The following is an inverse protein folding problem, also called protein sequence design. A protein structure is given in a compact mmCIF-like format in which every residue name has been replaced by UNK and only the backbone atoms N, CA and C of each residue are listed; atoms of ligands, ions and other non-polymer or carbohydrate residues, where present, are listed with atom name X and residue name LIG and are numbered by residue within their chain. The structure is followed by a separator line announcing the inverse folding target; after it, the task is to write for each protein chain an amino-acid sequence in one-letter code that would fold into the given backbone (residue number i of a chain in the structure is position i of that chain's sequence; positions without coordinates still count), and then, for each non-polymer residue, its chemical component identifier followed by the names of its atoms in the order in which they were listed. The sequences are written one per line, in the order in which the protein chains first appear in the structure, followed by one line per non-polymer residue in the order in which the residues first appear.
data_IF_407443306589
#
_entry.id   IF_407443306589
#
_cell.length_a   1.000
_cell.length_b   1.000
_cell.length_c   1.000
_cell.angle_alpha   90.00
_cell.angle_beta   90.00
_cell.angle_gamma   90.00
#
_symmetry.space_group_name_H-M   'P 1'
#
loop_
_entity.id
_entity.type
_entity.pdbx_description
1 polymer ?
#
# COMPACT_ATOMS: atom_id res chain seq x y z
N UNK A 1 4.63 -0.39 -7.51
CA UNK A 1 4.59 1.00 -7.20
C UNK A 1 3.55 1.30 -6.67
N UNK A 2 3.38 0.88 -5.13
CA UNK A 2 2.44 1.15 -4.77
C UNK A 2 1.87 2.68 -4.09
N UNK A 3 2.90 3.33 -3.47
CA UNK A 3 3.24 4.40 -3.29
C UNK A 3 2.41 5.77 -4.00
N UNK A 4 2.49 5.27 -5.59
CA UNK A 4 2.60 6.75 -6.35
C UNK A 4 1.11 6.43 -7.05
N UNK A 5 0.56 5.03 -7.63
CA UNK A 5 -0.40 5.10 -7.95
C UNK A 5 -1.58 3.81 -7.35
N UNK A 6 -2.65 4.64 -7.41
CA UNK A 6 -3.52 3.20 -7.21
C UNK A 6 -4.94 3.67 -7.75
N UNK A 7 -5.90 3.04 -8.52
CA UNK A 7 -6.62 3.21 -9.46
C UNK A 7 -8.18 1.82 -9.24
N UNK A 8 -9.01 2.34 -8.74
CA UNK A 8 -10.27 1.85 -8.52
C UNK A 8 -10.88 0.93 -9.56
N UNK A 9 -11.35 -0.36 -9.13
CA UNK A 9 -11.64 -1.25 -10.46
C UNK A 9 -13.38 -0.86 -10.07
N UNK A 10 -13.73 -0.82 -12.08
CA UNK A 10 -14.99 -0.53 -12.20
C UNK A 10 -16.04 -1.56 -12.12
N UNK A 11 -17.40 -0.90 -11.24
CA UNK A 11 -18.39 -2.13 -10.73
C UNK A 11 -19.02 -2.99 -11.76
N UNK A 12 -19.27 -2.15 -13.28
CA UNK A 12 -20.28 -2.44 -14.18
C UNK A 12 -19.38 -2.05 -15.53
N UNK A 13 -18.11 -1.83 -15.77
CA UNK A 13 -17.69 -1.61 -17.23
C UNK A 13 -16.38 -3.14 -16.83
N UNK A 14 -16.29 -3.66 -17.98
CA UNK A 14 -14.91 -5.02 -17.99
C UNK A 14 -14.90 -5.50 -19.73
N UNK A 15 -13.98 -5.76 -19.58
CA UNK A 15 -13.37 -6.09 -21.24
C UNK A 15 -13.35 -7.16 -21.18
N UNK A 16 -13.96 -8.11 -22.48
CA UNK A 16 -13.59 -9.56 -22.39
C UNK A 16 -12.66 -9.87 -23.38
N UNK A 17 -11.78 -10.98 -22.89
CA UNK A 17 -10.58 -10.80 -23.29
C UNK A 17 -10.67 -12.60 -23.99
N UNK A 18 -10.30 -12.54 -25.24
CA UNK A 18 -10.77 -14.17 -25.48
C UNK A 18 -9.70 -15.05 -25.81
N UNK A 19 -8.92 -16.02 -25.07
CA UNK A 19 -8.02 -16.29 -25.37
C UNK A 19 -7.76 -17.02 -26.92
N UNK A 20 -6.23 -16.97 -27.31
CA UNK A 20 -6.33 -17.08 -28.69
C UNK A 20 -6.25 -18.74 -29.19
N UNK A 21 -6.75 -18.98 -30.38
CA UNK A 21 -6.49 -20.52 -30.92
C UNK A 21 -5.52 -21.50 -30.30
N UNK A 22 -4.04 -20.99 -30.18
CA UNK A 22 -2.85 -21.62 -29.71
C UNK A 22 -2.92 -21.50 -28.67
N UNK A 23 -3.88 -21.17 -27.08
CA UNK A 23 -3.53 -21.04 -25.79
C UNK A 23 -3.82 -23.02 -25.66
N UNK A 24 -2.58 -22.95 -24.97
CA UNK A 24 -2.33 -24.09 -24.48
C UNK A 24 -2.09 -24.24 -22.67
N UNK A 25 -2.36 -23.82 -22.33
CA UNK A 25 -2.95 -23.30 -20.80
C UNK A 25 -4.28 -23.57 -19.82
N UNK A 26 -4.71 -22.51 -20.94
CA UNK A 26 -6.52 -22.49 -20.74
C UNK A 26 -7.43 -23.50 -21.55
N UNK A 27 -8.64 -23.87 -21.29
CA UNK A 27 -9.56 -24.72 -22.39
C UNK A 27 -9.73 -23.83 -23.51
N UNK A 28 -9.94 -24.27 -24.26
CA UNK A 28 -10.16 -23.87 -25.76
C UNK A 28 -11.52 -23.01 -25.64
N UNK A 29 -11.68 -21.87 -26.13
CA UNK A 29 -13.08 -21.11 -25.64
C UNK A 29 -12.90 -20.49 -25.03
N UNK A 30 -12.09 -20.04 -23.68
CA UNK A 30 -11.56 -19.28 -22.90
C UNK A 30 -12.01 -18.24 -23.02
N UNK A 31 -12.92 -17.26 -22.29
CA UNK A 31 -13.17 -15.49 -22.30
C UNK A 31 -12.48 -15.13 -20.53
N UNK A 32 -11.65 -14.03 -21.00
CA UNK A 32 -11.11 -13.79 -19.31
C UNK A 32 -11.68 -12.24 -19.56
N UNK A 33 -12.77 -12.33 -18.39
CA UNK A 33 -13.15 -10.89 -18.04
C UNK A 33 -12.30 -9.74 -17.19
N UNK A 34 -11.94 -9.04 -17.86
CA UNK A 34 -11.18 -7.94 -17.09
C UNK A 34 -11.66 -6.47 -16.91
N UNK A 35 -11.93 -6.21 -15.60
CA UNK A 35 -12.64 -5.16 -15.33
C UNK A 35 -11.64 -4.15 -15.70
N UNK A 36 -12.77 -2.93 -16.09
CA UNK A 36 -12.39 -1.82 -16.65
C UNK A 36 -11.98 -0.90 -15.08
N UNK A 37 -10.63 -0.07 -15.11
CA UNK A 37 -10.62 0.90 -14.21
C UNK A 37 -11.95 2.07 -14.06
N UNK A 38 -12.44 2.29 -13.26
CA UNK A 38 -13.29 3.62 -12.83
C UNK A 38 -12.95 4.97 -13.45
N UNK A 39 -14.01 5.03 -14.04
CA UNK A 39 -14.20 6.41 -14.92
C UNK A 39 -13.74 7.43 -13.56
N UNK A 40 -13.21 8.89 -14.19
CA UNK A 40 -13.02 10.26 -13.55
C UNK A 40 -14.60 10.35 -13.55
N UNK A 41 -15.54 10.43 -12.11
CA UNK A 41 -16.68 11.54 -12.75
C UNK A 41 -16.53 12.56 -13.18
N UNK A 42 -17.69 12.67 -14.24
CA UNK A 42 -17.27 13.81 -15.12
C UNK A 42 -17.00 13.89 -16.75
N UNK A 43 -16.30 12.57 -16.79
CA UNK A 43 -15.38 12.00 -17.80
C UNK A 43 -15.93 11.75 -18.33
N UNK A 44 -15.13 11.13 -19.44
CA UNK A 44 -16.05 9.89 -20.69
C UNK A 44 -17.15 10.52 -21.50
N UNK A 45 -17.86 11.86 -21.51
CA UNK A 45 -18.97 11.64 -22.06
C UNK A 45 -18.98 12.10 -23.09
N UNK A 46 -17.97 12.96 -24.01
CA UNK A 46 -17.74 13.11 -25.53
C UNK A 46 -16.53 12.88 -26.17
N UNK A 47 -16.44 12.80 -27.33
CA UNK A 47 -14.85 13.55 -28.14
C UNK A 47 -14.56 14.25 -27.47
N UNK A 48 -14.95 15.43 -27.01
CA UNK A 48 -14.33 16.47 -26.42
C UNK A 48 -13.84 16.24 -25.16
N UNK A 49 -14.29 15.46 -24.47
CA UNK A 49 -14.12 15.09 -23.20
C UNK A 49 -13.76 13.31 -22.60
N UNK A 50 -13.00 13.06 -23.18
CA UNK A 50 -12.34 11.99 -23.19
C UNK A 50 -12.55 10.99 -21.80
N UNK A 51 -12.59 9.62 -21.46
CA UNK A 51 -12.41 9.49 -20.12
C UNK A 51 -11.79 9.13 -19.67
N UNK A 52 -11.12 9.46 -18.43
CA UNK A 52 -9.98 10.20 -17.47
C UNK A 52 -10.34 9.13 -16.31
N UNK A 53 -9.27 8.53 -15.33
CA UNK A 53 -9.39 7.74 -14.72
C UNK A 53 -8.56 8.64 -13.12
N UNK A 54 -9.13 8.20 -11.91
CA UNK A 54 -8.42 8.43 -10.70
C UNK A 54 -7.57 8.09 -10.45
N UNK A 55 -6.51 8.73 -9.54
CA UNK A 55 -5.30 8.37 -8.70
C UNK A 55 -5.75 8.25 -7.50
N UNK A 56 -6.19 7.35 -7.28
CA UNK A 56 -6.82 7.26 -5.34
C UNK A 56 -5.51 6.89 -4.42
N UNK A 57 -4.26 6.95 -4.98
CA UNK A 57 -2.99 7.04 -4.03
C UNK A 57 -2.55 8.78 -4.11
N UNK A 58 -1.73 8.99 -3.58
CA UNK A 58 -0.93 10.41 -3.13
C UNK A 58 -0.27 10.14 -4.37
N UNK A 59 0.31 10.93 -5.48
CA UNK A 59 1.05 10.95 -6.48
C UNK A 59 2.78 10.94 -6.12
N UNK A 60 3.01 11.34 -4.62
CA UNK A 60 4.14 11.73 -4.13
C UNK A 60 4.68 10.31 -3.50
N UNK A 61 6.58 10.49 -3.55
CA UNK A 61 7.07 9.26 -2.49
C UNK A 61 7.16 9.69 -1.16
N UNK A 62 6.00 9.42 -0.51
CA UNK A 62 5.34 9.95 0.76
C UNK A 62 5.25 8.49 1.65
N UNK A 63 5.27 7.64 1.08
CA UNK A 63 4.95 6.24 1.87
C UNK A 63 3.48 6.10 2.40
N UNK A 64 2.69 6.89 1.34
CA UNK A 64 1.24 6.68 1.51
C UNK A 64 1.08 4.99 1.77
N UNK A 65 1.81 4.83 0.89
CA UNK A 65 1.18 2.98 1.02
C UNK A 65 1.40 2.80 2.61
N UNK A 66 1.89 3.23 3.30
CA UNK A 66 1.94 2.61 4.61
C UNK A 66 1.25 3.43 5.28
N UNK A 67 1.48 4.59 4.97
CA UNK A 67 0.65 5.82 5.94
C UNK A 67 -1.12 6.53 5.51
N UNK A 68 -1.54 5.96 4.34
CA UNK A 68 -2.64 6.23 4.32
C UNK A 68 -2.53 7.01 2.81
N UNK A 69 -3.37 7.22 2.14
CA UNK A 69 -3.43 8.52 1.67
C UNK A 69 -4.73 9.15 1.56
N UNK A 70 -5.56 9.18 2.84
CA UNK A 70 -6.45 9.73 3.65
C UNK A 70 -5.81 10.29 5.05
N UNK A 71 -6.63 11.25 5.46
CA UNK A 71 -5.92 11.78 6.85
C UNK A 71 -7.16 10.58 8.48
N UNK A 72 -8.10 10.16 7.58
CA UNK A 72 -8.76 9.01 8.28
C UNK A 72 -8.26 7.86 8.39
N UNK A 73 -7.39 7.44 7.13
CA UNK A 73 -6.75 5.88 7.10
C UNK A 73 -5.45 6.35 8.30
N UNK A 74 -4.55 7.35 8.13
CA UNK A 74 -3.35 7.64 8.47
C UNK A 74 -4.29 7.49 10.66
N UNK A 75 -5.10 8.20 10.73
CA UNK A 75 -5.70 8.17 12.05
C UNK A 75 -5.82 6.98 12.54
N UNK A 76 -6.53 5.98 11.45
CA UNK A 76 -6.63 4.43 12.02
C UNK A 76 -5.42 3.97 12.54
N UNK A 77 -4.45 3.96 11.66
CA UNK A 77 -3.21 3.04 11.67
C UNK A 77 -2.40 3.36 13.08
N UNK A 78 -2.46 4.67 13.44
CA UNK A 78 -1.54 4.97 14.76
C UNK A 78 -2.34 4.53 15.98
N UNK A 79 -1.26 4.11 16.26
CA UNK A 79 -1.22 3.85 18.23
C UNK A 79 -1.79 5.27 19.22
N UNK A 80 -1.48 6.33 18.19
CA UNK A 80 -1.95 7.56 18.83
C UNK A 80 -0.96 7.42 20.65
N UNK A 81 0.22 6.79 20.55
CA UNK A 81 1.23 6.83 21.96
C UNK A 81 2.93 6.38 21.22
N UNK A 82 3.47 8.07 21.66
CA UNK A 82 4.56 7.91 21.26
C UNK A 82 5.02 8.15 19.73
N UNK A 83 4.05 8.34 19.52
CA UNK A 83 4.02 8.92 17.65
C UNK A 83 3.93 7.63 16.90
N UNK A 84 3.78 6.55 17.50
CA UNK A 84 3.59 4.65 16.69
C UNK A 84 2.99 4.60 16.09
N UNK A 85 2.95 3.85 15.15
CA UNK A 85 1.69 3.46 14.27
C UNK A 85 1.59 1.89 15.27
N UNK A 86 0.03 1.33 14.74
CA UNK A 86 -0.40 0.48 15.66
C UNK A 86 0.64 -1.10 14.84
N UNK A 87 0.85 -2.10 15.84
CA UNK A 87 1.71 -3.33 15.14
C UNK A 87 1.22 -4.31 16.22
N UNK A 88 0.99 -5.64 15.94
CA UNK A 88 1.38 -6.79 16.96
C UNK A 88 2.05 -7.37 16.99
N UNK A 89 2.58 -8.45 18.09
CA UNK A 89 3.73 -9.09 18.21
C UNK A 89 2.98 -10.35 17.82
N UNK A 90 3.74 -11.46 17.15
CA UNK A 90 3.61 -12.39 16.88
C UNK A 90 4.51 -13.59 17.09
N UNK A 91 4.54 -14.66 17.70
CA UNK A 91 5.65 -15.60 17.50
C UNK A 91 5.21 -16.36 16.80
N UNK A 92 5.93 -16.89 15.77
CA UNK A 92 5.24 -17.95 14.69
C UNK A 92 5.74 -19.14 14.87
N UNK A 93 4.89 -20.11 14.81
CA UNK A 93 4.91 -21.94 15.10
C UNK A 93 6.57 -22.13 14.89
N UNK A 94 7.49 -22.50 15.71
CA UNK A 94 9.38 -22.75 15.18
C UNK A 94 10.26 -21.51 15.39
N UNK A 95 9.39 -20.62 15.48
CA UNK A 95 10.28 -19.29 15.62
C UNK A 95 10.70 -19.08 17.73
N UNK A 96 11.76 -19.04 17.79
CA UNK A 96 12.25 -18.49 19.19
C UNK A 96 11.66 -17.22 19.71
N UNK A 97 11.81 -16.25 18.58
CA UNK A 97 11.45 -14.81 19.01
C UNK A 97 10.24 -14.43 18.32
N UNK A 98 9.36 -13.53 19.08
CA UNK A 98 8.17 -12.71 18.67
C UNK A 98 8.44 -11.64 18.02
N UNK A 99 7.49 -11.38 16.64
CA UNK A 99 8.28 -10.78 15.77
C UNK A 99 6.95 -9.86 15.45
N UNK A 100 7.17 -8.48 15.11
CA UNK A 100 6.08 -7.01 14.95
C UNK A 100 6.00 -7.17 13.22
N UNK A 101 4.64 -7.16 13.59
CA UNK A 101 3.84 -7.15 12.08
C UNK A 101 2.93 -6.49 12.26
N UNK A 102 2.37 -5.86 10.77
CA UNK A 102 1.06 -4.64 10.99
C UNK A 102 0.34 -5.24 11.82
N UNK A 103 -0.67 -4.69 12.30
CA UNK A 103 -2.39 -5.16 12.98
C UNK A 103 -3.00 -5.82 12.17
N UNK A 104 -3.72 -6.94 12.51
CA UNK A 104 -4.79 -6.57 11.48
C UNK A 104 -5.84 -6.09 11.53
N UNK A 105 -6.85 -5.78 10.30
CA UNK A 105 -7.73 -5.24 9.94
C UNK A 105 -9.47 -4.88 10.74
N UNK A 106 -8.88 -4.37 12.20
CA UNK A 106 -10.04 -4.72 12.97
C UNK A 106 -10.71 -3.10 12.82
N UNK A 107 -9.76 -2.12 12.39
CA UNK A 107 -10.36 -0.73 12.50
C UNK A 107 -11.33 -0.40 10.91
N UNK A 108 -11.30 -1.59 10.18
CA UNK A 108 -11.84 -1.43 8.34
C UNK A 108 -11.26 -0.13 7.67
N UNK A 109 -9.93 -0.65 7.75
CA UNK A 109 -9.43 0.59 6.39
C UNK A 109 -9.89 -0.29 4.86
N UNK A 110 -9.95 0.49 3.94
CA UNK A 110 -10.11 -0.25 2.45
C UNK A 110 -8.64 -1.47 2.38
N UNK A 111 -9.78 -2.73 2.16
CA UNK A 111 -8.38 -3.97 2.19
C UNK A 111 -9.44 -4.53 0.87
N UNK A 112 -8.34 -5.01 0.00
CA UNK A 112 -8.68 -5.71 -1.41
C UNK A 112 -8.58 -7.05 -0.96
N UNK A 113 -9.48 -8.17 -0.90
CA UNK A 113 -9.83 -9.08 -0.56
C UNK A 113 -10.36 -10.21 -1.88
N UNK A 114 -10.08 -11.54 -1.70
CA UNK A 114 -10.61 -12.37 -2.30
C UNK A 114 -12.06 -13.17 -2.00
N UNK A 115 -13.24 -13.44 -2.64
CA UNK A 115 -14.24 -13.92 -2.36
C UNK A 115 -13.94 -14.88 -1.12
N UNK A 116 -14.79 -15.27 -0.30
CA UNK A 116 -14.67 -15.61 0.97
C UNK A 116 -13.85 -15.27 1.53
N UNK A 117 -13.06 -14.04 1.59
CA UNK A 117 -12.00 -13.94 2.86
C UNK A 117 -12.24 -13.03 3.03
N UNK A 118 -12.74 -12.54 4.99
CA UNK A 118 -13.26 -11.22 5.26
C UNK A 118 -11.89 -9.98 5.79
N UNK A 119 -12.45 -8.95 5.34
CA UNK A 119 -11.45 -8.20 5.12
C UNK A 119 -10.32 -8.12 6.22
N UNK A 120 -10.97 -8.15 7.94
CA UNK A 120 -10.72 -8.02 9.04
C UNK A 120 -9.68 -9.19 9.45
N UNK A 121 -9.63 -9.91 8.71
CA UNK A 121 -8.42 -11.72 8.93
C UNK A 121 -7.58 -11.06 8.03
N UNK A 122 -7.37 -9.64 7.32
CA UNK A 122 -5.77 -9.47 6.74
C UNK A 122 -5.48 -8.31 7.30
N UNK A 123 -3.93 -8.09 7.16
CA UNK A 123 -3.18 -6.74 7.40
C UNK A 123 -3.91 -5.70 6.76
N UNK A 124 -4.05 -4.82 8.04
CA UNK A 124 -4.15 -3.43 7.51
C UNK A 124 -3.09 -2.97 7.28
N UNK A 125 -2.98 -1.60 6.06
CA UNK A 125 -2.00 -1.29 5.97
C UNK A 125 -2.73 0.61 5.13
N UNK A 126 -1.86 1.18 4.60
CA UNK A 126 -2.32 2.50 4.30
C UNK A 126 -2.92 1.92 2.55
N UNK A 127 -2.57 1.40 1.73
CA UNK A 127 -2.77 0.53 0.45
C UNK A 127 -3.86 -0.59 0.81
N UNK A 128 -5.02 -0.35 -0.33
CA UNK A 128 -5.81 -1.22 -0.41
C UNK A 128 -5.38 -2.85 -0.60
N UNK A 129 -4.19 -2.88 -0.88
CA UNK A 129 -3.40 -3.67 -2.12
C UNK A 129 -2.36 -4.52 -1.49
N UNK A 130 -2.26 -3.94 0.02
CA UNK A 130 -1.21 -4.53 1.48
C UNK A 130 -1.16 -5.97 1.56
N UNK A 131 -2.13 -6.95 1.33
CA UNK A 131 -2.03 -8.26 1.27
C UNK A 131 -1.90 -8.77 -0.12
N UNK A 132 -1.44 -8.17 -0.93
CA UNK A 132 -1.11 -8.98 -2.63
C UNK A 132 -0.14 -9.84 -2.43
N UNK A 133 0.86 -9.61 -1.71
CA UNK A 133 1.44 -10.99 -1.96
C UNK A 133 2.72 -10.67 -0.96
N UNK A 134 3.50 -11.80 -0.08
CA UNK A 134 4.26 -11.91 0.82
C UNK A 134 5.52 -11.05 0.66
N UNK A 135 6.05 -10.82 -0.35
CA UNK A 135 7.30 -10.15 -0.42
C UNK A 135 6.52 -8.44 0.02
N UNK A 136 5.89 -8.16 -0.66
CA UNK A 136 5.22 -6.62 -0.42
C UNK A 136 4.78 -6.54 0.84
N UNK A 137 4.27 -7.60 1.00
CA UNK A 137 3.92 -7.57 3.19
C UNK A 137 5.14 -7.15 4.10
N UNK A 138 6.44 -8.05 3.10
CA UNK A 138 7.55 -7.63 3.78
C UNK A 138 8.33 -6.62 4.12
N UNK A 139 8.31 -5.84 3.19
CA UNK A 139 8.63 -4.48 3.24
C UNK A 139 7.45 -3.39 3.99
N UNK A 140 6.47 -3.86 3.78
CA UNK A 140 5.50 -2.79 4.92
C UNK A 140 5.99 -2.85 6.07
N UNK A 141 6.15 -4.49 6.48
CA UNK A 141 6.38 -4.98 7.89
C UNK A 141 8.02 -3.96 8.13
N UNK A 142 8.76 -3.86 7.45
CA UNK A 142 10.13 -3.48 7.74
C UNK A 142 10.26 -1.65 8.38
N UNK A 143 9.40 -1.51 6.56
CA UNK A 143 8.76 0.36 7.12
C UNK A 143 7.82 0.37 8.11
N UNK A 144 7.14 -0.39 8.89
CA UNK A 144 6.40 -0.34 10.23
C UNK A 144 7.59 -0.24 10.98
N UNK A 145 8.60 -1.38 11.11
CA UNK A 145 9.33 -1.31 12.47
C UNK A 145 10.45 -0.02 12.29
N UNK A 146 10.62 0.31 11.46
CA UNK A 146 12.11 1.08 11.26
C UNK A 146 11.19 2.52 11.83
N UNK A 147 9.71 2.53 11.09
CA UNK A 147 9.02 3.72 11.93
C UNK A 147 8.69 3.97 13.35
N UNK A 148 8.95 2.74 13.84
CA UNK A 148 8.18 2.70 15.37
C UNK A 148 9.62 2.86 15.83
N UNK A 149 10.98 2.12 15.43
CA UNK A 149 12.62 2.54 15.78
C UNK A 149 13.11 4.02 15.96
N UNK A 150 12.47 4.70 14.89
CA UNK A 150 12.63 6.04 14.94
C UNK A 150 12.12 6.76 15.70
N UNK A 151 10.48 6.55 16.12
CA UNK A 151 10.07 7.03 17.06
C UNK A 151 10.46 6.84 18.48
N UNK A 152 10.95 5.43 18.83
CA UNK A 152 11.93 5.17 19.93
C UNK A 152 12.88 6.34 20.28
N UNK A 153 14.28 6.59 19.03
CA UNK A 153 15.08 7.13 18.86
C UNK A 153 14.41 8.73 19.24
N UNK A 154 13.88 9.13 19.07
CA UNK A 154 13.21 10.32 18.88
C UNK A 154 12.79 10.72 20.17
N UNK A 155 11.95 10.08 20.78
CA UNK A 155 11.45 10.07 22.13
C UNK A 155 12.51 9.87 23.25
N UNK A 156 13.62 8.88 23.33
CA UNK A 156 14.73 9.03 23.70
C UNK A 156 15.55 10.59 23.97
N UNK A 157 15.60 10.89 22.35
CA UNK A 157 16.91 12.34 22.33
C UNK A 157 15.64 13.46 22.88
N UNK A 158 14.54 13.44 22.75
CA UNK A 158 13.62 14.54 23.01
C UNK A 158 12.40 14.41 24.13
N UNK A 159 12.83 13.64 25.37
CA UNK A 159 11.99 13.56 26.56
C UNK A 159 11.21 14.99 26.80
N UNK A 160 9.40 15.12 26.04
CA UNK A 160 8.95 16.39 26.05
C UNK A 160 7.86 16.67 24.76
N UNK A 161 8.39 15.85 24.03
CA UNK A 161 7.12 16.07 22.44
C UNK A 161 6.16 15.30 22.52
N UNK A 162 4.78 15.62 22.38
CA UNK A 162 3.58 15.10 22.17
C UNK A 162 4.07 14.06 20.98
N UNK A 163 2.98 12.99 20.86
CA UNK A 163 2.49 12.12 20.09
C UNK A 163 2.73 12.50 18.81
N UNK A 164 1.45 13.53 18.26
CA UNK A 164 1.82 13.93 17.20
C UNK A 164 2.50 14.45 16.72
N UNK A 165 3.62 15.54 17.54
CA UNK A 165 5.09 15.19 17.04
C UNK A 165 5.92 14.55 16.72
N UNK A 166 5.87 14.00 17.21
CA UNK A 166 6.86 12.16 16.89
C UNK A 166 6.71 11.70 15.49
N UNK A 167 5.36 11.52 15.76
CA UNK A 167 4.63 10.93 14.56
C UNK A 167 5.10 11.46 12.83
N UNK A 168 4.87 13.05 13.00
CA UNK A 168 4.22 14.04 11.48
C UNK A 168 5.80 13.97 11.54
N UNK A 169 7.50 14.09 12.62
CA UNK A 169 8.75 13.93 12.27
C UNK A 169 9.02 12.82 11.84
N UNK A 170 9.11 11.60 12.50
CA UNK A 170 9.53 10.40 12.25
C UNK A 170 8.84 10.11 10.55
N UNK A 171 7.55 10.64 9.79
CA UNK A 171 6.83 10.22 8.79
C UNK A 171 7.43 11.10 8.01
N UNK A 172 7.65 12.55 8.18
CA UNK A 172 9.05 13.35 6.73
C UNK A 172 9.91 12.75 7.11
N UNK A 173 10.59 11.91 8.13
CA UNK A 173 12.14 11.48 8.18
C UNK A 173 11.96 9.93 7.03
N UNK A 174 10.92 9.56 7.22
CA UNK A 174 10.48 8.09 6.70
C UNK A 174 10.13 8.54 5.15
N UNK A 175 9.78 9.47 4.33
CA UNK A 175 9.44 9.78 3.36
C UNK A 175 10.94 10.58 2.56
N UNK A 176 11.57 10.96 3.10
CA UNK A 176 12.95 11.04 2.65
C UNK A 176 13.65 9.85 2.50
N UNK A 177 13.80 9.00 3.46
CA UNK A 177 14.90 8.01 3.63
C UNK A 177 14.30 7.17 2.23
N UNK A 178 12.81 7.75 2.13
CA UNK A 178 12.02 6.11 0.70
C UNK A 178 12.71 7.26 -0.56
N UNK A 179 12.39 8.26 -0.76
CA UNK A 179 12.99 9.05 -1.84
C UNK A 179 14.78 8.26 -2.16
N UNK A 180 15.56 8.35 -1.09
CA UNK A 180 16.88 8.47 -1.44
C UNK A 180 16.49 6.96 -1.55
N UNK A 181 16.04 6.10 -0.95
CA UNK A 181 16.65 4.61 -1.44
C UNK A 181 16.14 4.24 -3.31
N UNK A 182 14.34 5.03 -3.44
CA UNK A 182 14.19 4.96 -4.84
C UNK A 182 14.78 5.25 -5.91
N UNK A 183 15.97 7.12 -5.43
CA UNK A 183 16.83 7.46 -6.22
C UNK A 183 18.10 5.99 -6.73
N UNK A 184 18.27 5.56 -5.52
CA UNK A 184 19.44 4.35 -5.87
C UNK A 184 19.14 3.10 -6.52
N UNK A 185 17.88 3.19 -5.99
CA UNK A 185 16.91 1.70 -7.55
C UNK A 185 16.96 2.61 -8.29
N UNK A 186 16.91 3.49 -8.98
CA UNK A 186 16.61 4.01 -9.95
C UNK A 186 17.91 4.54 -10.88
N UNK A 187 19.26 4.94 -9.91
CA UNK A 187 20.35 4.24 -10.79
C UNK A 187 20.87 2.69 -11.10
N UNK A 188 20.49 2.12 -10.26
CA UNK A 188 21.16 0.86 -10.36
C UNK A 188 20.34 0.13 -11.69
N UNK A 189 19.25 0.67 -11.95
CA UNK A 189 18.48 -0.03 -13.11
C UNK A 189 18.41 0.89 -14.18
N UNK A 190 18.35 2.00 -14.14
CA UNK A 190 18.86 2.95 -15.57
C UNK A 190 19.93 2.98 -15.66
N UNK A 191 20.49 2.03 -15.87
CA UNK A 191 22.08 2.45 -17.12
C UNK A 191 21.91 2.28 -18.56
N UNK A 192 22.88 2.63 -19.14
CA UNK A 192 23.61 2.63 -20.73
C UNK A 192 22.57 1.60 -21.74
N UNK A 193 22.57 0.53 -20.96
CA UNK A 193 22.30 -1.11 -21.26
C UNK A 193 21.10 -1.58 -21.06
N UNK A 194 20.29 -0.90 -20.81
CA UNK A 194 18.94 -1.42 -20.26
C UNK A 194 18.30 -1.95 -21.39
N UNK A 195 17.93 -3.14 -21.00
CA UNK A 195 16.63 -3.55 -22.64
C UNK A 195 15.44 -2.92 -23.16
#
# INVERSE_FOLDING_TARGET
MHDVTYSRVSIDGFIEVPMPEDEEVFSINTTIRVPRTAAMPGTGTSRSNPRENINMATTWLDISSLYGSTTDIAHRLRSKVDGKLLMQEIQSPGTRAKASYLPFNSMGVPTNTRPGVEPEGLFAGGDPRTNEDWLLLGIHILLLREHNRLCDILKKQKPGRYDEQLYQTVRLVMSAKHALIANAYQMAYWTEKMP
#
